data_IF_269349244564
#
_entry.id   IF_269349244564
#
_cell.length_a   1.000
_cell.length_b   1.000
_cell.length_c   1.000
_cell.angle_alpha   90.00
_cell.angle_beta   90.00
_cell.angle_gamma   90.00
#
_symmetry.space_group_name_H-M   'P 1'
#
loop_
_entity.id
_entity.type
_entity.pdbx_description
1 polymer ?
#
# COMPACT_ATOMS: atom_id res chain seq x y z
N UNK A 1 -15.92 -13.51 -31.34
CA UNK A 1 -15.15 -12.80 -30.74
C UNK A 1 -14.29 -13.34 -29.82
N UNK A 2 -13.60 -13.94 -30.23
CA UNK A 2 -11.80 -14.91 -29.16
C UNK A 2 -10.80 -14.44 -29.94
N UNK A 3 -9.48 -13.76 -28.99
CA UNK A 3 -8.86 -13.91 -29.18
C UNK A 3 -7.63 -12.31 -29.25
N UNK A 4 -8.28 -12.10 -27.78
CA UNK A 4 -7.30 -10.90 -27.38
C UNK A 4 -6.65 -10.83 -25.84
N UNK A 5 -7.46 -12.24 -25.25
CA UNK A 5 -6.63 -12.40 -23.70
C UNK A 5 -5.35 -13.02 -23.86
N UNK A 6 -4.92 -14.01 -24.65
CA UNK A 6 -3.95 -14.96 -25.06
C UNK A 6 -2.90 -14.05 -24.93
N UNK A 7 -2.51 -12.97 -25.52
CA UNK A 7 -1.29 -12.20 -25.37
C UNK A 7 -0.94 -11.31 -23.86
N UNK A 8 -1.72 -11.11 -23.77
CA UNK A 8 -1.40 -10.11 -22.16
C UNK A 8 -0.54 -11.39 -20.92
N UNK A 9 0.43 -11.53 -21.03
CA UNK A 9 1.29 -12.79 -20.03
C UNK A 9 1.61 -11.11 -18.77
N UNK A 10 0.46 -11.55 -17.43
CA UNK A 10 0.61 -10.14 -16.80
C UNK A 10 2.26 -11.18 -15.74
N UNK A 11 2.68 -10.10 -15.50
CA UNK A 11 4.24 -10.45 -14.97
C UNK A 11 3.89 -10.85 -13.49
N UNK A 12 4.59 -12.44 -13.18
CA UNK A 12 4.35 -13.16 -12.18
C UNK A 12 4.15 -12.19 -10.76
N UNK A 13 3.39 -12.57 -9.42
CA UNK A 13 2.86 -11.74 -9.10
C UNK A 13 4.54 -11.52 -7.95
N UNK A 14 4.78 -11.02 -7.61
CA UNK A 14 5.78 -10.42 -6.89
C UNK A 14 5.98 -11.17 -5.59
N UNK A 15 7.12 -11.73 -4.81
CA UNK A 15 6.81 -13.32 -4.31
C UNK A 15 6.15 -12.46 -2.70
N UNK A 16 5.15 -13.35 -1.93
CA UNK A 16 4.45 -12.68 -0.98
C UNK A 16 5.43 -12.36 -0.03
N UNK A 17 6.32 -12.95 0.41
CA UNK A 17 7.89 -12.55 1.13
C UNK A 17 8.13 -10.87 1.00
N UNK A 18 8.74 -11.01 -0.73
CA UNK A 18 9.05 -9.98 -0.72
C UNK A 18 8.04 -8.67 -0.20
N UNK A 19 7.41 -8.81 -0.38
CA UNK A 19 5.74 -7.91 -0.45
C UNK A 19 5.55 -7.69 1.17
N UNK A 20 5.71 -8.65 1.85
CA UNK A 20 5.30 -7.93 3.34
C UNK A 20 6.22 -7.70 3.59
N UNK A 21 7.51 -7.44 3.55
CA UNK A 21 8.53 -6.43 4.13
C UNK A 21 8.43 -5.14 3.57
N UNK A 22 7.87 -5.03 2.58
CA UNK A 22 7.83 -3.77 1.80
C UNK A 22 7.03 -3.11 2.63
N UNK A 23 5.82 -3.81 3.07
CA UNK A 23 5.16 -3.24 3.57
C UNK A 23 4.99 -2.69 5.44
N UNK A 24 6.00 -3.82 5.81
CA UNK A 24 6.57 -3.50 6.93
C UNK A 24 7.73 -2.21 6.84
N UNK A 25 8.37 -2.49 6.41
CA UNK A 25 9.53 -1.19 5.43
C UNK A 25 8.65 0.03 5.68
N UNK A 26 7.33 0.19 4.64
CA UNK A 26 6.07 0.99 4.81
C UNK A 26 6.13 1.53 5.67
N UNK A 27 5.56 0.82 6.54
CA UNK A 27 4.99 1.12 7.97
C UNK A 27 6.14 1.82 8.89
N UNK A 28 7.39 1.34 8.68
CA UNK A 28 8.11 2.15 9.60
C UNK A 28 8.59 3.22 9.34
N UNK A 29 8.80 3.77 7.83
CA UNK A 29 8.48 4.88 7.27
C UNK A 29 7.74 6.08 7.21
N UNK A 30 6.49 5.58 7.58
CA UNK A 30 4.96 6.55 7.71
C UNK A 30 5.07 7.02 9.24
N UNK A 31 5.64 5.64 9.94
CA UNK A 31 6.06 6.23 11.61
C UNK A 31 6.98 6.73 12.05
N UNK A 32 7.94 6.97 11.02
CA UNK A 32 9.46 7.89 11.15
C UNK A 32 10.00 6.98 12.22
N UNK A 33 10.05 5.70 12.41
CA UNK A 33 10.73 4.00 13.09
C UNK A 33 9.86 4.35 14.49
N UNK A 34 8.91 5.10 14.72
CA UNK A 34 8.39 4.91 16.33
C UNK A 34 8.15 2.94 16.62
N UNK A 35 8.77 2.88 17.99
CA UNK A 35 8.86 1.57 18.25
C UNK A 35 7.03 0.91 17.96
N UNK A 36 6.02 1.30 18.02
CA UNK A 36 4.59 0.85 17.61
C UNK A 36 4.58 0.37 16.19
N UNK A 37 5.35 0.92 14.95
CA UNK A 37 5.98 0.37 13.98
C UNK A 37 5.69 -1.20 14.40
N UNK A 38 6.87 -1.71 15.21
CA UNK A 38 7.09 -3.05 15.35
C UNK A 38 5.94 -4.10 15.56
N UNK A 39 4.36 -3.18 16.18
CA UNK A 39 3.07 -3.66 16.61
C UNK A 39 2.54 -4.38 15.35
N UNK A 40 2.73 -3.81 14.01
CA UNK A 40 2.07 -4.23 12.70
C UNK A 40 2.62 -5.48 12.81
N UNK A 41 1.76 -6.94 12.81
CA UNK A 41 1.89 -7.72 12.29
C UNK A 41 1.32 -7.70 10.88
N UNK A 42 2.29 -8.16 9.76
CA UNK A 42 1.77 -8.17 7.81
C UNK A 42 1.57 -9.66 7.47
N UNK A 43 0.66 -10.04 7.45
CA UNK A 43 0.13 -11.38 6.42
C UNK A 43 -0.33 -11.06 4.95
N UNK A 44 0.37 -11.79 4.06
CA UNK A 44 -0.03 -11.69 2.94
C UNK A 44 -0.80 -12.89 2.43
N UNK A 45 -1.82 -13.52 1.83
CA UNK A 45 -2.55 -14.12 1.26
C UNK A 45 -2.92 -14.10 -0.09
N UNK A 46 -2.78 -14.21 -1.11
CA UNK A 46 -3.07 -13.99 -2.25
C UNK A 46 -4.77 -14.68 -2.41
N UNK A 47 -4.63 -16.36 -1.79
CA UNK A 47 -6.09 -16.61 -1.67
C UNK A 47 -7.02 -15.75 -1.54
N UNK A 48 -6.95 -15.03 -0.25
CA UNK A 48 -8.03 -13.74 0.48
C UNK A 48 -8.92 -13.01 -1.02
N UNK A 49 -7.97 -12.95 -1.94
CA UNK A 49 -8.87 -11.92 -3.00
C UNK A 49 -9.95 -12.77 -3.56
N UNK A 50 -10.81 -12.06 -3.82
CA UNK A 50 -12.24 -12.50 -4.42
C UNK A 50 -12.52 -11.82 -5.58
N UNK A 51 -12.69 -12.43 -6.51
CA UNK A 51 -13.03 -12.55 -7.61
C UNK A 51 -11.77 -11.84 -8.35
N UNK A 52 -10.46 -11.71 -7.89
CA UNK A 52 -9.86 -10.58 -8.84
C UNK A 52 -9.26 -9.39 -7.97
N UNK A 53 -10.51 -9.38 -7.25
CA UNK A 53 -10.56 -8.11 -6.36
C UNK A 53 -9.53 -7.94 -5.34
N UNK A 54 -9.14 -6.87 -4.91
CA UNK A 54 -8.25 -6.64 -3.56
C UNK A 54 -9.03 -7.14 -2.29
N UNK A 55 -8.48 -7.54 -1.15
CA UNK A 55 -9.08 -7.93 -0.02
C UNK A 55 -8.16 -7.49 1.23
N UNK A 56 -8.33 -6.34 2.10
CA UNK A 56 -7.90 -6.61 3.89
C UNK A 56 -8.77 -6.95 4.16
N UNK A 57 -8.52 -7.16 5.98
CA UNK A 57 -8.49 -7.65 6.73
C UNK A 57 -7.79 -7.33 8.30
N UNK A 58 -8.25 -6.51 8.96
CA UNK A 58 -7.81 -6.20 10.28
C UNK A 58 -8.44 -7.02 11.49
N UNK A 59 -7.01 -7.18 12.46
CA UNK A 59 -8.03 -8.17 13.76
C UNK A 59 -6.60 -7.92 14.38
N UNK A 60 -6.89 -7.91 16.00
CA UNK A 60 -6.02 -7.97 17.22
C UNK A 60 -4.67 -9.12 17.05
N UNK A 61 -3.70 -8.50 16.61
CA UNK A 61 -2.88 -9.45 17.14
C UNK A 61 -2.51 -10.75 18.30
N UNK A 62 -1.37 -11.50 17.69
CA UNK A 62 -1.20 -12.18 19.13
C UNK A 62 -0.53 -11.87 20.15
N UNK A 63 0.30 -10.77 20.23
CA UNK A 63 0.42 -10.18 21.59
C UNK A 63 -0.19 -8.95 22.00
N UNK A 64 -0.69 -8.17 22.83
CA UNK A 64 -1.39 -7.69 23.32
C UNK A 64 -0.89 -5.94 22.97
N UNK A 65 -1.85 -5.26 22.35
CA UNK A 65 -1.08 -4.22 21.53
C UNK A 65 -1.00 -3.85 20.23
N UNK A 66 -0.80 -5.29 19.92
CA UNK A 66 -0.84 -5.92 18.69
C UNK A 66 -1.90 -5.76 17.26
N UNK A 67 -1.69 -5.34 16.06
CA UNK A 67 -2.98 -5.51 15.18
C UNK A 67 -1.89 -6.43 13.91
N UNK A 68 -3.17 -7.32 13.42
CA UNK A 68 -2.57 -8.29 12.50
C UNK A 68 -3.48 -7.14 10.91
N UNK A 69 -2.63 -7.44 10.47
CA UNK A 69 -3.17 -6.81 8.88
C UNK A 69 -3.13 -8.21 8.04
N UNK A 70 -3.84 -8.49 7.56
CA UNK A 70 -4.36 -10.02 6.33
C UNK A 70 -4.79 -9.58 5.14
N UNK A 71 -4.17 -9.54 3.90
CA UNK A 71 -4.32 -8.85 2.76
C UNK A 71 -4.20 -9.89 1.96
N UNK A 72 -4.70 -9.64 0.33
CA UNK A 72 -4.42 -10.48 -0.86
C UNK A 72 -3.24 -9.72 -1.32
N UNK A 73 -3.17 -8.37 -1.10
CA UNK A 73 -1.84 -8.25 -1.92
C UNK A 73 -0.93 -6.98 -0.87
N UNK A 74 0.30 -6.55 -1.29
CA UNK A 74 0.84 -5.32 -0.42
C UNK A 74 0.24 -4.51 -0.47
N UNK A 75 -0.02 -4.21 -1.76
CA UNK A 75 -1.43 -2.35 -1.60
C UNK A 75 -2.43 -2.64 -0.84
N UNK A 76 -3.08 -3.88 -1.02
CA UNK A 76 -4.16 -4.38 -0.01
C UNK A 76 -3.83 -4.16 1.38
N UNK A 77 -2.94 -4.46 1.55
CA UNK A 77 -1.96 -4.56 3.17
C UNK A 77 -1.99 -2.65 3.55
N UNK A 78 -1.07 -2.39 2.66
CA UNK A 78 -0.87 -0.83 2.98
C UNK A 78 -2.21 -0.09 3.10
N UNK A 79 -3.28 -0.48 2.32
CA UNK A 79 -4.40 0.28 2.42
C UNK A 79 -5.55 -0.26 3.41
N UNK A 80 -5.37 -1.20 4.12
CA UNK A 80 -5.62 -1.46 5.53
C UNK A 80 -4.98 -1.09 6.60
N UNK A 81 -3.63 -0.63 6.62
CA UNK A 81 -2.89 0.10 7.91
C UNK A 81 -3.19 1.38 7.38
N UNK A 82 -3.52 2.08 6.48
CA UNK A 82 -4.36 3.83 6.11
C UNK A 82 -5.45 3.89 6.97
N UNK A 83 -6.60 2.63 6.68
CA UNK A 83 -7.73 2.59 7.49
C UNK A 83 -7.74 2.48 8.38
N UNK A 84 -6.37 1.55 9.33
CA UNK A 84 -6.61 1.54 10.76
C UNK A 84 -5.95 2.77 10.85
N UNK A 85 -5.30 3.66 10.62
CA UNK A 85 -4.83 4.84 11.18
C UNK A 85 -6.16 6.38 10.82
N UNK A 86 -6.83 6.11 9.68
CA UNK A 86 -7.99 7.01 9.74
C UNK A 86 -8.87 6.88 10.65
N UNK A 87 -9.87 5.23 10.84
CA UNK A 87 -10.65 5.42 11.29
C UNK A 87 -10.34 4.85 12.74
N UNK A 88 -9.45 4.27 13.26
CA UNK A 88 -9.17 3.43 14.68
C UNK A 88 -8.10 4.91 15.23
N UNK A 89 -7.01 5.37 14.80
CA UNK A 89 -6.13 5.97 15.33
C UNK A 89 -6.27 7.32 15.18
N UNK A 90 -7.47 7.98 14.26
CA UNK A 90 -7.64 9.02 14.20
C UNK A 90 -6.52 9.96 13.52
N UNK A 91 -5.92 9.10 12.88
CA UNK A 91 -4.71 9.80 12.34
C UNK A 91 -4.59 9.80 11.08
N UNK A 92 -3.75 10.61 10.46
CA UNK A 92 -4.42 11.02 8.76
C UNK A 92 -2.57 11.08 8.16
N UNK A 93 -3.00 10.59 6.77
CA UNK A 93 -1.63 10.60 5.99
C UNK A 93 -1.86 10.88 4.45
N UNK A 94 -1.49 12.68 4.15
CA UNK A 94 -1.74 13.21 3.13
C UNK A 94 -0.91 13.02 2.51
N UNK A 95 -1.17 14.17 0.83
CA UNK A 95 0.42 14.21 0.09
C UNK A 95 0.84 15.18 0.68
N UNK A 96 0.60 16.52 1.42
CA UNK A 96 1.79 17.57 1.81
C UNK A 96 2.05 17.42 3.12
N UNK A 97 1.52 16.12 3.81
CA UNK A 97 1.84 15.97 5.23
C UNK A 97 0.79 15.02 6.01
N UNK A 98 1.55 14.64 7.32
CA UNK A 98 0.91 13.47 8.22
C UNK A 98 0.94 14.55 9.27
N UNK A 99 -0.47 13.82 10.07
CA UNK A 99 -0.91 13.68 11.38
C UNK A 99 -0.67 12.90 11.77
N UNK A 100 0.06 11.88 12.37
CA UNK A 100 -0.13 10.90 13.46
C UNK A 100 0.11 10.83 14.97
N UNK A 101 -1.14 10.32 15.93
CA UNK A 101 -1.77 10.53 17.19
C UNK A 101 -1.07 9.05 17.68
N UNK A 102 -0.09 8.23 16.78
CA UNK A 102 0.44 6.90 17.97
C UNK A 102 1.75 7.47 19.06
N UNK A 103 1.56 7.58 19.80
CA UNK A 103 2.42 8.38 20.84
C UNK A 103 2.39 6.92 22.19
N UNK A 104 1.74 5.76 22.30
CA UNK A 104 1.69 4.71 22.91
C UNK A 104 3.10 4.21 22.88
N UNK A 105 2.83 3.11 23.84
CA UNK A 105 3.60 1.75 23.96
C UNK A 105 2.94 0.51 23.05
N UNK A 106 1.81 0.88 23.21
CA UNK A 106 0.10 -0.24 22.54
C UNK A 106 -0.05 0.35 21.09
N UNK A 107 -0.60 -0.33 20.92
CA UNK A 107 -1.85 0.11 19.14
C UNK A 107 -3.19 0.06 20.28
N UNK A 108 -4.18 0.89 19.49
CA UNK A 108 -5.56 1.00 19.60
C UNK A 108 -6.14 0.05 19.45
N UNK A 109 -7.00 -0.90 20.46
CA UNK A 109 -7.47 -2.78 19.75
C UNK A 109 -8.87 -2.20 18.86
N UNK A 110 -9.03 -3.24 18.17
CA UNK A 110 -10.14 -3.17 17.55
C UNK A 110 -11.57 -3.94 18.36
N UNK A 111 -12.54 -3.70 18.68
CA UNK A 111 -13.11 -4.55 18.86
C UNK A 111 -14.31 -5.05 18.31
N UNK A 112 -14.31 -5.34 17.08
CA UNK A 112 -14.28 -6.19 15.88
C UNK A 112 -13.45 -6.44 15.33
N UNK A 113 -12.91 -7.77 14.00
CA UNK A 113 -12.29 -7.91 12.96
C UNK A 113 -13.35 -7.14 12.05
N UNK A 114 -12.26 -6.52 11.24
CA UNK A 114 -12.80 -5.55 9.89
C UNK A 114 -12.20 -6.30 9.13
N UNK A 115 -13.36 -6.42 8.14
CA UNK A 115 -12.72 -6.93 6.65
C UNK A 115 -13.33 -6.39 5.26
N UNK A 116 -12.40 -5.88 4.46
CA UNK A 116 -12.65 -4.65 3.31
C UNK A 116 -12.54 -4.99 2.08
N UNK A 117 -13.20 -5.26 0.96
CA UNK A 117 -12.61 -5.55 -0.60
C UNK A 117 -13.63 -4.34 -1.09
N UNK A 118 -12.26 -4.22 -1.65
CA UNK A 118 -11.80 -3.48 -2.70
C UNK A 118 -12.92 -3.26 -3.74
N UNK A 119 -13.35 -2.60 -3.80
CA UNK A 119 -14.71 -2.12 -5.01
C UNK A 119 -13.87 -2.59 -6.91
N UNK A 120 -12.95 -2.33 -6.70
CA UNK A 120 -12.47 -2.11 -8.14
C UNK A 120 -11.19 -3.02 -8.61
N UNK A 121 -11.09 -3.81 -9.50
CA UNK A 121 -10.18 -4.16 -10.10
C UNK A 121 -8.61 -3.32 -10.06
N UNK A 122 -8.98 -2.65 -10.92
CA UNK A 122 -7.91 -1.63 -10.89
C UNK A 122 -8.09 -0.27 -10.31
N UNK A 123 -7.10 0.20 -9.63
CA UNK A 123 -7.12 1.60 -9.41
C UNK A 123 -5.63 2.43 -9.57
N UNK A 124 -6.06 3.42 -10.70
CA UNK A 124 -5.00 4.14 -11.31
C UNK A 124 -4.61 5.25 -10.93
N UNK A 125 -3.44 5.87 -11.12
CA UNK A 125 -3.00 7.20 -10.90
C UNK A 125 -2.03 7.79 -12.01
N UNK A 126 -1.92 8.92 -12.10
CA UNK A 126 -0.82 9.38 -13.24
C UNK A 126 -1.81 9.79 -14.04
N UNK A 127 -1.12 11.59 -14.62
CA UNK A 127 -1.55 11.69 -15.69
C UNK A 127 -0.65 12.18 -16.24
N UNK A 128 -0.18 12.00 -17.61
CA UNK A 128 1.19 12.15 -18.79
C UNK A 128 1.71 13.72 -18.30
N UNK A 129 1.02 14.38 -18.32
CA UNK A 129 0.99 16.00 -17.89
C UNK A 129 1.67 16.17 -16.84
N UNK A 130 1.24 14.98 -15.41
CA UNK A 130 1.77 15.08 -13.93
C UNK A 130 3.38 15.10 -13.75
N UNK A 131 4.22 13.84 -14.65
CA UNK A 131 5.38 13.98 -14.87
C UNK A 131 6.56 15.23 -15.02
N UNK A 132 5.59 15.90 -16.01
CA UNK A 132 6.56 17.39 -16.21
C UNK A 132 5.99 18.50 -15.13
N UNK A 133 4.97 18.55 -14.79
CA UNK A 133 4.32 19.86 -13.86
C UNK A 133 4.61 19.76 -12.41
N UNK A 134 4.84 18.02 -12.45
CA UNK A 134 5.38 17.91 -10.46
C UNK A 134 6.52 17.38 -10.31
N UNK A 135 6.54 16.24 -11.35
CA UNK A 135 7.73 15.35 -11.19
C UNK A 135 8.94 15.54 -11.18
N UNK A 136 8.94 16.26 -12.67
CA UNK A 136 9.99 16.52 -13.19
C UNK A 136 11.89 16.80 -12.17
N UNK A 137 11.66 17.34 -10.99
CA UNK A 137 12.44 17.49 -10.22
C UNK A 137 12.48 16.39 -9.33
N UNK A 138 11.81 15.74 -9.09
CA UNK A 138 11.61 14.76 -7.44
C UNK A 138 13.01 13.83 -7.84
N UNK A 139 13.53 13.83 -6.86
CA UNK A 139 14.66 12.72 -6.34
C UNK A 139 14.01 11.38 -5.74
N UNK A 140 14.81 10.20 -5.66
CA UNK A 140 14.23 8.84 -5.07
C UNK A 140 13.61 9.01 -3.62
N UNK A 141 13.98 9.77 -3.20
CA UNK A 141 13.33 10.15 -1.85
C UNK A 141 11.89 10.65 -1.61
N UNK A 142 11.94 12.01 -2.54
CA UNK A 142 10.45 11.96 -2.37
C UNK A 142 9.57 11.36 -3.25
N UNK A 143 9.93 10.43 -4.56
CA UNK A 143 9.51 9.17 -4.84
C UNK A 143 9.14 8.15 -4.57
N UNK A 144 9.88 7.73 -3.19
CA UNK A 144 9.82 6.72 -1.94
C UNK A 144 8.31 7.43 -1.35
N UNK A 145 8.13 8.61 -0.89
CA UNK A 145 7.04 9.04 -0.18
C UNK A 145 5.97 9.25 -1.33
N UNK A 146 5.93 9.01 -2.83
CA UNK A 146 4.97 9.36 -3.66
C UNK A 146 4.59 7.89 -3.72
N UNK A 147 5.10 6.73 -3.52
CA UNK A 147 4.64 5.10 -3.85
C UNK A 147 4.16 4.77 -2.31
N UNK A 148 4.43 5.04 -1.29
CA UNK A 148 4.15 4.80 0.21
C UNK A 148 2.33 5.37 0.08
N UNK A 149 2.32 6.87 -0.43
CA UNK A 149 1.22 7.69 -0.32
C UNK A 149 0.16 6.81 -1.29
N UNK A 150 0.68 6.27 -2.58
CA UNK A 150 0.35 4.86 -3.61
C UNK A 150 0.05 4.15 -3.27
N UNK A 151 0.47 3.12 -2.29
CA UNK A 151 0.31 1.80 -1.95
C UNK A 151 -0.92 2.10 -0.66
N UNK A 152 -1.00 3.57 0.25
CA UNK A 152 -1.52 3.38 1.33
C UNK A 152 -3.65 3.50 0.74
N UNK A 153 -3.08 4.85 -0.50
CA UNK A 153 -4.52 5.16 -1.24
C UNK A 153 -4.79 3.98 -1.97
N UNK A 154 -4.52 2.91 -2.21
CA UNK A 154 -4.76 1.56 -2.53
C UNK A 154 -4.73 1.26 -4.05
N UNK A 155 -3.51 2.45 -4.81
CA UNK A 155 -3.32 2.55 -5.97
C UNK A 155 -2.47 1.49 -6.67
N UNK A 156 -2.65 0.55 -7.44
CA UNK A 156 -2.14 -0.77 -7.93
C UNK A 156 -1.59 -0.51 -9.39
N UNK A 157 -2.07 0.41 -10.30
CA UNK A 157 -1.81 0.38 -11.49
C UNK A 157 -1.24 2.30 -11.86
N UNK A 158 -0.13 2.56 -11.76
CA UNK A 158 0.69 3.74 -11.94
C UNK A 158 0.92 3.79 -13.21
N UNK A 159 0.93 5.05 -14.38
CA UNK A 159 1.74 5.84 -15.35
C UNK A 159 3.22 5.74 -14.83
N UNK A 160 3.86 4.73 -15.60
CA UNK A 160 5.69 5.67 -15.49
C UNK A 160 6.37 5.50 -16.82
N UNK A 161 6.91 6.58 -16.66
CA UNK A 161 7.40 7.19 -17.68
C UNK A 161 8.94 7.14 -17.55
N UNK A 162 9.26 7.29 -16.78
CA UNK A 162 10.21 8.12 -16.00
C UNK A 162 11.49 7.26 -16.41
N UNK A 163 12.73 7.96 -17.36
CA UNK A 163 13.48 7.13 -18.29
C UNK A 163 13.33 6.41 -19.93
N UNK A 164 12.34 6.75 -19.93
CA UNK A 164 11.53 6.72 -21.60
C UNK A 164 12.64 7.04 -22.72
N UNK A 165 13.17 8.29 -22.15
CA UNK A 165 14.28 8.58 -22.94
C UNK A 165 15.33 8.03 -24.04
N UNK A 166 15.66 7.22 -22.37
CA UNK A 166 16.90 6.68 -22.58
C UNK A 166 16.68 5.18 -23.76
N UNK A 167 15.52 4.58 -23.40
CA UNK A 167 15.08 3.64 -24.85
C UNK A 167 15.46 4.34 -25.97
N UNK A 168 14.45 5.62 -26.26
CA UNK A 168 14.31 5.75 -27.15
C UNK A 168 15.78 6.65 -27.49
N UNK A 169 16.85 6.84 -26.99
CA UNK A 169 17.93 6.99 -27.67
C UNK A 169 18.95 5.97 -28.10
N UNK A 170 18.63 4.83 -27.89
CA UNK A 170 19.41 3.35 -28.19
C UNK A 170 18.70 3.36 -29.15
#
# INVERSE_FOLDING_TARGET
SYAVESVIQWPKPIALSSSAKAITDLIDRVLDGAPVAQLFQVSINADLAINGKDVFQLSNGSSSGSILISASSGVAAAMGFNYYLKYVAQSSFYWSGKNIRLSGSSLIPLSTPIRILANDFFRWYGNPCTFSYSAVFWNFSRWEKEIDWMAMNGINLVYATTGMEYIFSK
#
